data_IF_560886052137
#
_entry.id   IF_560886052137
#
_cell.length_a   1.000
_cell.length_b   1.000
_cell.length_c   1.000
_cell.angle_alpha   90.00
_cell.angle_beta   90.00
_cell.angle_gamma   90.00
#
_symmetry.space_group_name_H-M   'P 1'
#
loop_
_entity.id
_entity.type
_entity.pdbx_description
1 polymer ?
#
# COMPACT_ATOMS: atom_id res chain seq x y z
N UNK A 1 34.65 -11.82 -7.23
CA UNK A 1 33.67 -12.31 -7.46
C UNK A 1 32.69 -12.57 -6.13
N UNK A 2 32.35 -11.58 -5.78
CA UNK A 2 31.56 -11.97 -4.65
C UNK A 2 30.02 -11.79 -4.94
N UNK A 3 28.92 -12.85 -4.82
CA UNK A 3 27.40 -13.25 -4.84
C UNK A 3 26.90 -11.85 -4.48
N UNK A 4 26.15 -10.89 -5.40
CA UNK A 4 25.25 -10.29 -5.19
C UNK A 4 24.10 -11.04 -4.88
N UNK A 5 23.39 -10.95 -4.03
CA UNK A 5 22.54 -11.80 -3.72
C UNK A 5 21.14 -11.17 -4.20
N UNK A 6 20.09 -11.17 -5.43
CA UNK A 6 19.17 -9.81 -5.53
C UNK A 6 18.19 -9.77 -4.32
N UNK A 7 18.99 -9.32 -3.43
CA UNK A 7 17.99 -8.49 -2.25
C UNK A 7 17.44 -7.14 -3.27
N UNK A 8 15.90 -7.13 -3.07
CA UNK A 8 15.43 -6.01 -3.48
C UNK A 8 16.02 -4.68 -3.19
N UNK A 9 15.59 -3.75 -3.90
CA UNK A 9 15.67 -2.45 -3.67
C UNK A 9 15.49 -2.05 -2.45
N UNK A 10 14.04 -2.20 -1.96
CA UNK A 10 13.60 -2.07 -0.57
C UNK A 10 14.95 -2.83 0.35
N UNK A 11 14.63 -4.01 0.14
CA UNK A 11 15.53 -4.58 1.35
C UNK A 11 16.74 -4.10 1.69
N UNK A 12 17.23 -3.41 0.88
CA UNK A 12 18.51 -2.81 0.79
C UNK A 12 18.87 -2.04 1.39
N UNK A 13 17.18 -0.78 1.43
CA UNK A 13 17.06 0.62 2.17
C UNK A 13 16.74 0.55 3.15
N UNK A 14 15.92 -0.95 3.25
CA UNK A 14 15.95 -1.24 5.19
C UNK A 14 17.05 -1.17 5.65
N UNK A 15 17.52 -2.42 5.17
CA UNK A 15 19.45 -2.39 5.89
C UNK A 15 20.30 -1.16 6.29
N UNK A 16 20.21 -0.59 5.14
CA UNK A 16 20.59 0.51 5.10
C UNK A 16 19.94 1.84 6.08
N UNK A 17 18.83 2.15 6.89
CA UNK A 17 17.99 2.82 7.47
C UNK A 17 18.48 2.65 9.25
N UNK A 18 19.23 1.22 9.34
CA UNK A 18 19.98 1.07 10.64
C UNK A 18 18.71 1.11 11.92
N UNK A 19 17.34 1.07 11.32
CA UNK A 19 16.10 1.09 12.57
C UNK A 19 15.15 0.17 11.91
N UNK A 20 15.37 -0.72 10.76
CA UNK A 20 14.64 -2.02 10.87
C UNK A 20 15.23 -3.30 11.46
N UNK A 21 14.59 -4.05 12.40
CA UNK A 21 15.06 -5.14 12.81
C UNK A 21 14.79 -6.42 12.16
N UNK A 22 13.39 -5.79 11.53
CA UNK A 22 12.81 -7.14 10.92
C UNK A 22 12.34 -6.89 9.22
N UNK A 23 12.43 -7.70 8.72
CA UNK A 23 11.84 -7.43 6.81
C UNK A 23 11.03 -8.66 6.27
N UNK A 24 9.90 -8.66 5.90
CA UNK A 24 9.56 -9.70 4.86
C UNK A 24 8.55 -9.02 4.03
N UNK A 25 8.60 -9.70 2.89
CA UNK A 25 7.74 -8.61 1.93
C UNK A 25 7.14 -10.04 0.93
N UNK A 26 6.28 -9.59 -0.21
CA UNK A 26 5.23 -10.74 -0.66
C UNK A 26 5.69 -11.90 -1.31
N UNK A 27 7.37 -11.99 -1.84
CA UNK A 27 7.83 -12.46 -2.81
C UNK A 27 8.93 -13.10 -1.96
N UNK A 28 9.19 -12.64 -0.53
CA UNK A 28 9.84 -13.72 0.56
C UNK A 28 9.24 -13.30 1.94
N UNK A 29 8.48 -14.11 1.69
CA UNK A 29 7.29 -14.39 3.35
C UNK A 29 8.19 -14.74 4.47
N UNK A 30 9.34 -15.04 4.63
CA UNK A 30 10.01 -15.16 5.39
C UNK A 30 10.59 -14.06 6.37
N UNK A 31 11.36 -13.93 7.87
CA UNK A 31 11.65 -12.64 8.10
C UNK A 31 13.42 -12.63 8.06
N UNK A 32 13.17 -11.68 7.88
CA UNK A 32 14.86 -11.55 7.49
C UNK A 32 14.90 -10.05 8.55
N UNK A 33 17.12 -10.42 9.17
CA UNK A 33 17.03 -9.77 10.08
C UNK A 33 17.83 -8.38 9.24
N UNK A 34 17.77 -7.26 9.54
CA UNK A 34 18.23 -6.19 8.82
C UNK A 34 19.17 -5.54 9.18
N UNK A 35 19.37 -5.70 10.87
CA UNK A 35 20.33 -5.27 11.42
C UNK A 35 20.12 -4.14 12.71
N UNK A 36 19.20 -3.55 12.71
CA UNK A 36 18.04 -2.67 13.38
C UNK A 36 18.19 -3.32 14.62
N UNK A 37 18.03 -2.17 15.56
CA UNK A 37 17.85 -2.78 17.19
C UNK A 37 16.46 -3.56 17.42
N UNK A 38 16.08 -4.05 18.28
CA UNK A 38 14.89 -4.42 19.32
C UNK A 38 14.19 -3.11 19.61
N UNK A 39 15.05 -2.53 20.55
CA UNK A 39 14.36 -1.27 20.93
C UNK A 39 14.71 0.05 20.55
N UNK A 40 13.00 0.66 20.54
CA UNK A 40 13.35 1.60 19.33
C UNK A 40 13.67 1.50 17.66
N UNK A 41 13.87 0.34 17.89
CA UNK A 41 13.57 -0.21 16.03
C UNK A 41 12.54 -0.74 15.21
N UNK A 42 11.96 -1.36 14.38
CA UNK A 42 10.75 -1.26 13.51
C UNK A 42 10.89 -2.52 12.60
N UNK A 43 10.19 -3.23 12.48
CA UNK A 43 9.64 -4.41 12.00
C UNK A 43 8.92 -4.07 10.35
N UNK A 44 9.41 -4.38 9.37
CA UNK A 44 8.35 -3.99 8.59
C UNK A 44 7.91 -4.90 7.14
N UNK A 45 6.71 -4.91 7.11
CA UNK A 45 6.08 -5.66 5.87
C UNK A 45 5.67 -5.00 4.89
N UNK A 46 6.32 -5.50 3.28
CA UNK A 46 6.10 -4.82 2.22
C UNK A 46 5.78 -5.82 1.16
N UNK A 47 4.67 -4.85 -0.06
CA UNK A 47 4.90 -5.21 -1.21
C UNK A 47 5.41 -4.49 -2.43
N UNK A 48 6.37 -4.97 -2.67
CA UNK A 48 7.87 -4.38 -4.01
C UNK A 48 6.98 -4.00 -4.84
N UNK A 49 6.01 -4.58 -5.11
CA UNK A 49 5.20 -4.42 -6.55
C UNK A 49 3.45 -4.89 -6.90
N UNK A 50 2.85 -4.00 -6.22
CA UNK A 50 1.53 -4.36 -6.38
C UNK A 50 0.86 -3.73 -7.91
N UNK A 51 -0.11 -4.58 -8.18
CA UNK A 51 -0.38 -3.95 -9.46
C UNK A 51 0.62 -5.61 -10.57
N UNK A 52 1.19 -6.03 -10.50
CA UNK A 52 2.42 -7.02 -10.91
C UNK A 52 1.64 -7.37 -12.84
N UNK A 53 0.54 -8.19 -11.93
CA UNK A 53 -0.87 -8.49 -13.23
C UNK A 53 -1.20 -7.15 -14.54
N UNK A 54 -0.65 -5.79 -14.06
CA UNK A 54 -0.84 -5.02 -14.90
C UNK A 54 0.40 -3.99 -15.22
N UNK A 55 1.50 -4.48 -15.02
CA UNK A 55 2.63 -3.49 -15.04
C UNK A 55 2.53 -3.60 -17.16
N UNK A 56 2.36 -5.15 -18.05
CA UNK A 56 2.67 -5.03 -19.04
C UNK A 56 1.17 -4.12 -19.54
N UNK A 57 0.46 -4.02 -19.23
CA UNK A 57 -0.29 -2.83 -19.82
C UNK A 57 -0.66 -1.51 -19.75
N UNK A 58 0.95 -1.16 -19.26
CA UNK A 58 0.98 0.36 -18.61
C UNK A 58 -0.03 0.84 -18.03
N UNK A 59 -0.79 0.29 -16.85
CA UNK A 59 -1.64 0.78 -16.07
C UNK A 59 -0.68 1.05 -14.39
N UNK A 60 -1.30 1.91 -13.75
CA UNK A 60 -0.80 2.51 -12.33
C UNK A 60 -0.53 1.11 -11.69
N UNK A 61 0.81 1.50 -10.87
CA UNK A 61 1.25 -0.10 -10.16
C UNK A 61 2.15 0.67 -8.70
N UNK A 62 1.93 0.23 -8.31
CA UNK A 62 2.40 0.62 -6.61
C UNK A 62 3.77 -0.28 -5.62
N UNK A 63 3.80 0.11 -4.07
CA UNK A 63 4.64 -0.37 -3.16
C UNK A 63 3.73 0.14 -2.26
N UNK A 64 3.46 -1.35 -1.72
CA UNK A 64 2.60 -1.33 -0.18
C UNK A 64 4.08 -1.54 1.23
N UNK A 65 3.97 -0.74 2.01
CA UNK A 65 4.33 -0.80 3.24
C UNK A 65 3.93 -0.78 4.86
N UNK A 66 3.77 -1.31 6.01
CA UNK A 66 3.24 -1.23 7.20
C UNK A 66 4.17 -1.55 8.06
N UNK A 67 4.64 -0.59 9.17
CA UNK A 67 5.53 0.01 9.56
C UNK A 67 4.96 -1.08 11.18
N UNK A 68 5.45 -1.86 12.03
CA UNK A 68 5.41 -2.15 13.48
C UNK A 68 6.74 -1.82 14.29
N UNK A 69 6.51 -1.75 15.76
CA UNK A 69 7.72 -1.36 16.66
C UNK A 69 8.32 -2.56 17.41
N UNK A 70 9.22 -2.44 16.94
CA UNK A 70 9.84 -3.65 17.74
C UNK A 70 10.15 -4.70 16.64
N UNK A 71 10.60 -5.90 17.13
CA UNK A 71 11.58 -7.14 16.33
C UNK A 71 9.68 -8.13 16.11
N UNK A 72 8.73 -7.84 15.66
CA UNK A 72 7.72 -8.64 15.33
C UNK A 72 6.88 -8.27 13.90
N UNK A 73 6.60 -9.28 13.32
CA UNK A 73 5.41 -9.08 12.46
C UNK A 73 4.29 -10.27 12.39
N UNK A 74 4.80 -11.21 13.70
CA UNK A 74 3.67 -12.20 13.71
C UNK A 74 3.04 -11.79 14.92
N UNK A 75 1.78 -12.11 15.20
CA UNK A 75 1.01 -11.93 16.47
C UNK A 75 0.69 -10.38 17.00
N UNK A 76 0.95 -9.84 15.93
CA UNK A 76 0.70 -8.18 15.53
C UNK A 76 -1.02 -7.98 14.83
N UNK A 77 -1.47 -6.69 14.75
CA UNK A 77 -2.91 -6.30 14.41
C UNK A 77 -2.17 -5.29 13.46
N UNK A 78 -3.77 -4.67 12.11
CA UNK A 78 -3.19 -3.58 11.99
C UNK A 78 -3.12 -2.84 13.29
N UNK A 79 -4.11 -2.45 13.75
CA UNK A 79 -3.92 -1.37 15.01
C UNK A 79 -2.48 -1.16 15.86
N UNK A 80 -1.27 -1.90 15.64
CA UNK A 80 -0.37 -2.24 16.08
C UNK A 80 0.92 -1.32 15.18
N UNK A 81 0.15 -1.10 13.97
CA UNK A 81 1.16 0.15 13.52
C UNK A 81 1.33 0.90 13.83
N UNK A 82 2.80 1.81 13.93
CA UNK A 82 3.04 2.81 13.53
C UNK A 82 3.18 4.38 12.55
N UNK A 83 3.64 3.31 11.34
CA UNK A 83 2.94 3.74 10.00
C UNK A 83 2.72 2.65 9.60
N UNK A 84 1.68 2.92 7.94
CA UNK A 84 1.90 2.90 6.57
C UNK A 84 1.98 3.56 5.19
N UNK A 85 2.02 2.94 4.05
CA UNK A 85 2.36 3.81 3.27
C UNK A 85 2.65 2.83 2.20
N UNK A 86 2.02 4.10 1.14
CA UNK A 86 1.59 3.34 -0.15
C UNK A 86 2.40 4.46 -1.28
N UNK A 87 3.02 3.42 -2.17
CA UNK A 87 3.83 4.55 -2.79
C UNK A 87 2.98 4.20 -4.50
N UNK A 88 2.70 5.22 -5.48
CA UNK A 88 2.35 4.89 -6.47
C UNK A 88 2.98 5.70 -7.75
N UNK A 89 3.15 4.71 -8.73
CA UNK A 89 3.49 4.81 -10.08
C UNK A 89 2.70 4.96 -11.09
N UNK A 90 2.23 5.87 -11.23
CA UNK A 90 1.12 6.40 -12.61
C UNK A 90 1.75 7.41 -12.56
N UNK A 91 0.74 8.27 -14.10
CA UNK A 91 1.27 9.55 -14.46
C UNK A 91 2.23 10.78 -13.98
N UNK A 92 2.01 10.47 -12.75
CA UNK A 92 2.79 11.02 -11.52
C UNK A 92 3.67 10.23 -10.91
N UNK A 93 4.34 10.22 -9.91
CA UNK A 93 4.98 9.72 -8.89
C UNK A 93 4.30 9.99 -7.60
N UNK A 94 3.79 9.60 -7.16
CA UNK A 94 3.61 10.05 -5.17
C UNK A 94 3.40 9.17 -4.47
N UNK A 95 3.20 9.43 -2.94
CA UNK A 95 3.41 8.69 -1.95
C UNK A 95 2.61 9.35 -0.57
N UNK A 96 1.36 7.81 -0.84
CA UNK A 96 0.63 8.07 0.50
C UNK A 96 0.86 7.82 2.31
N UNK A 97 1.36 8.54 3.10
CA UNK A 97 1.91 8.03 4.20
C UNK A 97 0.81 8.34 5.57
N UNK A 98 0.91 7.48 5.95
CA UNK A 98 -0.07 7.61 7.54
C UNK A 98 0.92 7.36 8.54
N UNK A 99 0.50 7.86 9.69
CA UNK A 99 1.42 7.91 10.98
C UNK A 99 0.88 7.76 12.06
N UNK A 100 0.42 6.87 13.09
CA UNK A 100 -0.06 6.50 14.11
C UNK A 100 -0.31 7.75 14.82
N UNK A 101 0.68 8.49 15.28
CA UNK A 101 0.20 10.13 15.91
C UNK A 101 0.08 10.90 15.25
N UNK A 102 0.08 10.78 13.47
CA UNK A 102 -0.84 11.82 12.70
C UNK A 102 -2.22 11.76 12.19
N UNK A 103 -2.79 12.70 12.31
CA UNK A 103 -4.50 12.46 11.75
C UNK A 103 -4.37 12.50 10.66
N UNK A 104 -4.87 11.38 9.67
CA UNK A 104 -5.16 11.22 8.36
C UNK A 104 -3.87 10.10 7.55
N UNK A 105 -4.16 10.61 6.22
CA UNK A 105 -3.12 10.13 5.34
C UNK A 105 -2.26 11.58 4.34
N UNK A 106 -1.00 11.71 4.20
CA UNK A 106 0.01 12.59 3.71
C UNK A 106 0.56 12.20 2.77
N UNK A 107 -0.30 13.00 1.30
CA UNK A 107 0.11 13.08 0.08
C UNK A 107 1.63 13.70 -0.34
N UNK A 108 2.74 12.89 -1.21
CA UNK A 108 3.82 13.80 -1.02
C UNK A 108 3.82 13.31 -2.79
N UNK A 109 4.45 14.50 -3.74
CA UNK A 109 4.61 13.95 -5.25
C UNK A 109 5.93 14.11 -5.14
N UNK A 110 6.43 13.59 -5.99
CA UNK A 110 7.97 13.44 -6.67
C UNK A 110 7.98 14.07 -7.44
N UNK A 111 8.95 15.24 -7.04
CA UNK A 111 9.41 16.30 -8.39
C UNK A 111 10.63 15.81 -8.94
N UNK A 112 10.54 16.78 -10.12
CA UNK A 112 11.91 16.31 -11.26
C UNK A 112 13.40 16.16 -10.84
N UNK A 113 13.40 17.18 -9.77
CA UNK A 113 14.74 17.85 -8.90
C UNK A 113 14.70 16.24 -7.72
N UNK A 114 13.89 15.08 -7.72
CA UNK A 114 14.66 14.00 -6.94
C UNK A 114 13.76 14.19 -5.59
N UNK A 115 13.27 15.77 -5.31
CA UNK A 115 13.04 16.08 -3.76
C UNK A 115 11.22 15.40 -3.74
N UNK A 116 10.94 15.37 -3.01
CA UNK A 116 9.36 15.08 -2.11
C UNK A 116 8.64 16.05 -1.44
N UNK A 117 7.85 16.60 -1.97
CA UNK A 117 6.67 17.78 -2.03
C UNK A 117 5.35 17.59 -1.23
N UNK A 118 5.36 17.63 -0.19
CA UNK A 118 3.65 17.43 0.53
C UNK A 118 2.98 18.19 -0.29
N UNK A 119 1.51 17.73 -0.94
CA UNK A 119 0.61 17.91 -1.87
C UNK A 119 -0.61 18.07 -1.17
N UNK A 120 -1.05 17.03 -0.61
CA UNK A 120 -2.39 17.00 0.21
C UNK A 120 -2.70 16.56 1.37
N UNK A 121 -3.18 16.67 2.09
CA UNK A 121 -3.89 15.76 3.67
C UNK A 121 -5.41 15.13 3.27
N UNK A 122 -5.30 14.03 3.80
CA UNK A 122 -6.95 13.26 3.80
C UNK A 122 -7.13 12.85 4.99
N UNK A 123 -8.42 13.63 5.99
CA UNK A 123 -8.57 12.90 6.55
C UNK A 123 -9.67 12.21 6.94
N UNK A 124 -10.97 12.09 5.92
CA UNK A 124 -12.11 10.99 6.16
C UNK A 124 -12.29 11.51 4.13
N UNK A 125 -12.79 9.53 4.72
CA UNK A 125 -13.68 9.04 3.30
C UNK A 125 -14.97 9.30 3.41
N UNK A 126 -15.54 9.96 2.76
CA UNK A 126 -17.18 10.14 2.44
C UNK A 126 -17.47 9.08 1.97
N UNK A 127 -19.28 9.22 1.73
CA UNK A 127 -19.68 8.36 0.46
C UNK A 127 -19.85 9.36 -0.54
N UNK A 128 -19.86 8.18 -1.76
CA UNK A 128 -19.94 8.45 -3.35
C UNK A 128 -20.31 7.23 -4.06
N UNK A 129 -20.52 8.14 -5.05
CA UNK A 129 -21.40 6.65 -6.13
C UNK A 129 -20.22 6.15 -7.16
N UNK A 130 -19.19 5.69 -6.34
CA UNK A 130 -18.02 4.97 -6.82
C UNK A 130 -17.76 3.98 -6.26
N UNK A 131 -17.44 2.89 -6.88
CA UNK A 131 -17.09 1.44 -5.99
C UNK A 131 -16.01 0.19 -6.80
N UNK A 132 -14.95 0.03 -6.05
CA UNK A 132 -13.86 -0.76 -6.39
C UNK A 132 -13.70 -2.03 -5.86
N UNK A 133 -14.05 -2.93 -6.94
CA UNK A 133 -14.56 -4.46 -5.99
C UNK A 133 -13.42 -5.28 -5.89
N UNK A 134 -12.35 -5.12 -6.17
CA UNK A 134 -11.12 -5.61 -5.13
C UNK A 134 -10.98 -7.31 -5.60
N UNK A 135 -12.27 -7.97 -5.91
CA UNK A 135 -12.32 -9.01 -6.57
C UNK A 135 -13.79 -9.78 -7.38
N UNK A 136 -14.45 -8.75 -8.52
CA UNK A 136 -15.22 -8.96 -8.83
C UNK A 136 -15.76 -10.70 -9.64
N UNK A 137 -14.90 -11.56 -9.52
CA UNK A 137 -14.88 -13.18 -9.65
C UNK A 137 -15.56 -13.77 -8.53
N UNK A 138 -15.31 -13.01 -6.87
CA UNK A 138 -16.20 -13.63 -6.26
C UNK A 138 -17.55 -13.49 -6.00
N UNK A 139 -18.03 -12.93 -6.80
CA UNK A 139 -19.61 -12.61 -6.89
C UNK A 139 -19.94 -14.21 -7.57
N UNK A 140 -19.07 -15.03 -7.99
CA UNK A 140 -20.00 -16.84 -8.30
C UNK A 140 -20.11 -17.40 -6.57
N UNK A 141 -19.29 -17.21 -6.51
CA UNK A 141 -18.67 -17.59 -4.72
C UNK A 141 -19.53 -17.25 -3.38
N UNK A 142 -19.85 -16.16 -3.50
CA UNK A 142 -20.37 -15.45 -2.26
C UNK A 142 -21.59 -14.65 -2.46
N UNK A 143 -23.33 -15.35 -2.74
CA UNK A 143 -23.78 -14.78 -2.65
C UNK A 143 -24.26 -12.99 -2.15
N UNK A 144 -23.86 -12.98 -1.06
CA UNK A 144 -23.77 -11.65 -0.05
C UNK A 144 -23.20 -10.56 -0.47
N UNK A 145 -22.20 -11.01 -1.08
CA UNK A 145 -20.72 -10.18 -2.02
C UNK A 145 -21.54 -10.12 -3.09
N UNK A 146 -22.14 -10.82 -4.13
CA UNK A 146 -23.08 -10.56 -5.57
C UNK A 146 -24.19 -9.68 -5.18
N UNK A 147 -24.80 -10.28 -4.10
CA UNK A 147 -26.31 -8.55 -3.91
C UNK A 147 -25.37 -7.35 -3.95
N UNK A 148 -24.53 -7.36 -2.99
CA UNK A 148 -23.91 -6.14 -2.89
C UNK A 148 -23.41 -5.45 -4.42
N UNK A 149 -22.74 -6.22 -4.77
CA UNK A 149 -22.30 -5.73 -6.56
C UNK A 149 -23.33 -5.04 -6.96
N UNK A 150 -24.56 -6.28 -7.39
CA UNK A 150 -25.57 -5.74 -7.87
C UNK A 150 -26.72 -4.40 -7.29
N UNK A 151 -26.50 -4.26 -5.80
CA UNK A 151 -27.46 -3.10 -5.33
C UNK A 151 -26.10 -2.18 -5.81
N UNK A 152 -24.98 -2.07 -6.08
CA UNK A 152 -24.26 -0.63 -6.48
C UNK A 152 -24.39 -0.33 -8.21
N UNK A 153 -24.72 -1.23 -9.03
CA UNK A 153 -25.20 -1.25 -10.35
C UNK A 153 -26.61 -1.09 -10.27
N UNK A 154 -27.56 -1.01 -9.46
CA UNK A 154 -28.70 -1.00 -9.59
C UNK A 154 -28.82 0.47 -8.87
N UNK A 155 -28.18 0.64 -8.25
CA UNK A 155 -28.10 2.46 -7.90
C UNK A 155 -27.34 3.28 -8.26
N UNK A 156 -26.81 2.80 -9.62
CA UNK A 156 -26.11 3.57 -10.52
C UNK A 156 -24.55 4.37 -9.78
N UNK A 157 -23.74 3.50 -9.17
CA UNK A 157 -22.40 3.53 -8.74
C UNK A 157 -21.63 3.16 -9.62
N UNK A 158 -20.98 4.07 -10.00
CA UNK A 158 -19.76 4.52 -11.46
C UNK A 158 -18.63 2.95 -10.88
N UNK A 159 -18.50 2.00 -10.98
CA UNK A 159 -17.36 1.14 -11.47
C UNK A 159 -16.13 1.46 -11.86
N UNK A 160 -15.09 2.00 -10.63
CA UNK A 160 -13.51 2.31 -10.98
C UNK A 160 -13.05 1.07 -10.99
N UNK A 161 -12.55 -0.22 -11.91
CA UNK A 161 -11.74 -1.00 -11.37
C UNK A 161 -10.71 -0.61 -12.12
N UNK A 162 -8.69 -1.00 -11.54
CA UNK A 162 -7.76 -1.46 -12.36
C UNK A 162 -7.70 -2.49 -12.41
N UNK A 163 -7.93 -3.53 -11.07
CA UNK A 163 -7.34 -4.63 -11.02
C UNK A 163 -6.08 -4.51 -10.23
N UNK A 164 -5.10 -3.34 -10.00
CA UNK A 164 -4.62 -3.04 -8.96
C UNK A 164 -5.25 -2.68 -7.85
N UNK A 165 -4.61 -3.28 -6.12
CA UNK A 165 -5.19 -2.50 -5.14
C UNK A 165 -4.06 -1.44 -5.40
N UNK A 166 -3.21 -0.30 -5.37
CA UNK A 166 -3.12 0.50 -5.05
C UNK A 166 -3.66 1.68 -6.11
N UNK A 167 -3.62 1.71 -7.27
CA UNK A 167 -4.71 2.38 -7.85
C UNK A 167 -5.87 2.23 -7.54
N UNK A 168 -6.34 1.56 -7.23
CA UNK A 168 -7.76 1.37 -6.98
C UNK A 168 -8.11 1.71 -5.50
N UNK A 169 -7.01 1.93 -4.35
CA UNK A 169 -7.52 2.37 -2.94
C UNK A 169 -6.86 4.22 -3.43
N UNK A 170 -6.16 4.32 -3.46
CA UNK A 170 -5.63 5.48 -4.20
C UNK A 170 -6.70 6.54 -4.76
N UNK A 171 -7.43 6.04 -5.48
CA UNK A 171 -8.77 6.34 -6.06
C UNK A 171 -9.28 7.32 -5.39
N UNK A 172 -9.86 6.52 -3.94
CA UNK A 172 -10.84 7.01 -2.91
C UNK A 172 -9.86 7.44 -1.78
N UNK A 173 -8.90 7.75 -2.11
CA UNK A 173 -8.24 8.42 -0.76
C UNK A 173 -8.18 9.85 -1.38
N UNK A 174 -7.98 9.77 -2.70
CA UNK A 174 -7.84 10.60 -3.74
C UNK A 174 -8.84 11.92 -3.92
N UNK A 175 -10.06 11.21 -4.09
CA UNK A 175 -11.55 11.68 -4.88
C UNK A 175 -12.13 11.68 -2.83
N UNK A 176 -11.63 11.21 -1.77
CA UNK A 176 -11.88 11.22 -0.45
C UNK A 176 -13.96 10.55 -0.63
N UNK A 177 -13.92 10.17 -1.34
CA UNK A 177 -15.18 9.02 -1.57
C UNK A 177 -15.35 7.89 -2.45
N UNK A 178 -16.25 6.89 -1.82
CA UNK A 178 -16.38 5.78 -2.77
C UNK A 178 -15.73 5.22 -1.73
N UNK A 179 -15.94 3.26 -2.33
CA UNK A 179 -15.55 1.98 -1.66
C UNK A 179 -15.23 0.95 -2.54
#
# INVERSE_FOLDING_TARGET
>A
PSTCSPTSSSSRALEYSHVCKYACSEEVPELQDMGGPVEGGFSVAFDPLDGSSIVDTNFTVGTIFGVWPGDKLTGVTGGDQVAAAMGIYGPRTTFVVALKDCPGTHEFLLLDEGKWQHVKDTTTIGEGKMFSPGNLRATFDNPDYDKLVNYYVKEKYTLRYTGGMVPDVNQIIVKEKGI
#
